data_IF_689324570102
#
_entry.id   IF_689324570102
#
_cell.length_a   1.000
_cell.length_b   1.000
_cell.length_c   1.000
_cell.angle_alpha   90.00
_cell.angle_beta   90.00
_cell.angle_gamma   90.00
#
_symmetry.space_group_name_H-M   'P 1'
#
loop_
_entity.id
_entity.type
_entity.pdbx_description
1 polymer ?
#
# COMPACT_ATOMS: atom_id res chain seq x y z
N UNK A 1 7.06 -28.21 -17.61
CA UNK A 1 7.47 -27.26 -16.57
C UNK A 1 7.31 -26.02 -17.23
N UNK A 2 6.51 -25.46 -16.95
CA UNK A 2 6.48 -23.50 -16.78
C UNK A 2 7.15 -23.19 -16.57
N UNK A 3 8.57 -22.06 -17.15
CA UNK A 3 9.15 -21.21 -16.49
C UNK A 3 9.00 -20.52 -15.69
N UNK A 4 9.66 -20.47 -14.35
CA UNK A 4 9.01 -19.48 -12.97
C UNK A 4 9.24 -18.16 -14.24
N UNK A 5 9.92 -17.71 -14.55
CA UNK A 5 9.79 -16.96 -15.69
C UNK A 5 8.58 -16.27 -16.50
N UNK A 6 8.35 -17.07 -17.00
CA UNK A 6 7.04 -17.03 -17.81
C UNK A 6 6.00 -16.72 -17.14
N UNK A 7 5.65 -17.36 -15.77
CA UNK A 7 4.67 -17.33 -14.84
C UNK A 7 4.63 -15.71 -14.49
N UNK A 8 5.74 -15.27 -13.95
CA UNK A 8 5.95 -14.21 -13.71
C UNK A 8 5.78 -13.34 -14.46
N UNK A 9 6.22 -13.28 -15.85
CA UNK A 9 5.82 -11.92 -16.78
C UNK A 9 4.64 -12.49 -17.32
N UNK A 10 3.72 -13.65 -17.30
CA UNK A 10 2.53 -13.46 -17.60
C UNK A 10 1.37 -12.89 -16.07
N UNK A 11 2.09 -12.63 -14.95
CA UNK A 11 1.22 -12.08 -13.98
C UNK A 11 1.62 -10.97 -14.24
N UNK A 12 2.67 -10.40 -14.78
CA UNK A 12 3.27 -8.87 -14.77
C UNK A 12 1.92 -8.55 -15.80
N UNK A 13 1.98 -8.60 -16.64
CA UNK A 13 1.61 -8.56 -18.21
C UNK A 13 -0.10 -8.44 -18.03
N UNK A 14 -0.65 -9.22 -17.14
CA UNK A 14 -1.87 -9.05 -16.73
C UNK A 14 -2.21 -8.50 -15.59
N UNK A 15 -1.59 -7.94 -14.96
CA UNK A 15 -1.93 -7.00 -13.30
C UNK A 15 -1.24 -5.36 -13.84
N UNK A 16 -0.91 -4.96 -14.90
CA UNK A 16 -0.40 -3.95 -15.01
C UNK A 16 -1.90 -3.35 -15.84
N UNK A 17 -2.53 -4.03 -17.11
CA UNK A 17 -3.83 -3.64 -17.37
C UNK A 17 -5.33 -3.50 -16.25
N UNK A 18 -4.91 -4.36 -15.32
CA UNK A 18 -6.06 -4.77 -13.88
C UNK A 18 -5.47 -3.13 -13.06
N UNK A 19 -4.36 -2.61 -13.18
CA UNK A 19 -3.43 -1.46 -12.20
C UNK A 19 -4.58 -0.34 -13.07
N UNK A 20 -4.82 -0.09 -14.32
CA UNK A 20 -5.19 0.76 -15.00
C UNK A 20 -5.76 0.89 -14.92
N UNK A 21 -7.03 -0.18 -14.96
CA UNK A 21 -8.69 -0.25 -14.66
C UNK A 21 -8.99 0.17 -13.14
N UNK A 22 -8.36 0.21 -12.40
CA UNK A 22 -8.00 0.18 -10.90
C UNK A 22 -8.05 1.88 -11.01
N UNK A 23 -7.03 2.49 -11.48
CA UNK A 23 -6.75 3.92 -11.63
C UNK A 23 -8.01 4.52 -12.03
N UNK A 24 -8.23 4.61 -13.37
CA UNK A 24 -9.61 4.98 -14.03
C UNK A 24 -10.54 4.99 -13.18
N UNK A 25 -11.06 3.99 -12.79
CA UNK A 25 -12.08 3.99 -11.26
C UNK A 25 -12.03 4.86 -10.48
N UNK A 26 -10.49 5.02 -9.76
CA UNK A 26 -10.55 5.56 -8.72
C UNK A 26 -10.57 7.21 -8.80
N UNK A 27 -10.36 7.67 -10.50
CA UNK A 27 -9.88 9.41 -10.84
C UNK A 27 -11.19 9.35 -11.06
N UNK A 28 -12.55 8.64 -11.61
CA UNK A 28 -14.00 8.02 -11.96
C UNK A 28 -14.21 9.00 -10.05
N UNK A 29 -14.22 7.85 -9.51
CA UNK A 29 -14.91 8.04 -8.14
C UNK A 29 -14.56 9.24 -7.61
N UNK A 30 -12.94 9.93 -7.53
CA UNK A 30 -12.90 11.09 -7.01
C UNK A 30 -13.53 12.38 -7.81
N UNK A 31 -13.93 12.08 -9.08
CA UNK A 31 -14.64 13.50 -9.68
C UNK A 31 -16.23 13.25 -8.95
N UNK A 32 -16.81 12.13 -8.56
CA UNK A 32 -18.08 12.19 -8.64
C UNK A 32 -18.20 12.86 -6.76
N UNK A 33 -17.17 12.63 -5.88
CA UNK A 33 -17.23 12.32 -4.83
C UNK A 33 -16.31 13.96 -4.19
N UNK A 34 -17.55 14.61 -3.65
CA UNK A 34 -17.56 16.38 -3.26
C UNK A 34 -17.38 15.97 -1.84
N UNK A 35 -16.98 15.02 -1.19
CA UNK A 35 -16.69 15.01 0.45
C UNK A 35 -15.83 15.64 0.94
N UNK A 36 -15.69 15.94 2.39
CA UNK A 36 -15.25 16.61 3.07
C UNK A 36 -13.65 15.79 3.28
N UNK A 37 -14.30 15.08 3.16
CA UNK A 37 -13.07 13.59 3.66
C UNK A 37 -12.87 12.70 2.79
N UNK A 38 -11.71 12.64 1.44
CA UNK A 38 -11.62 12.00 0.55
C UNK A 38 -10.60 10.97 0.95
N UNK A 39 -9.17 10.79 1.73
CA UNK A 39 -8.76 9.88 1.70
C UNK A 39 -9.54 8.58 2.49
N UNK A 40 -10.14 8.62 3.34
CA UNK A 40 -10.95 7.05 3.33
C UNK A 40 -11.68 6.52 1.81
N UNK A 41 -12.32 6.60 1.12
CA UNK A 41 -13.05 6.14 -0.15
C UNK A 41 -11.36 5.92 -0.89
N UNK A 42 -10.12 6.89 -1.30
CA UNK A 42 -9.39 6.53 -1.41
C UNK A 42 -8.44 4.96 -1.06
N UNK A 43 -9.00 5.15 -0.07
CA UNK A 43 -7.92 3.75 0.89
C UNK A 43 -8.96 2.73 0.71
N UNK A 44 -10.16 2.63 0.63
CA UNK A 44 -11.48 1.49 0.80
C UNK A 44 -11.21 1.01 -0.63
N UNK A 45 -11.16 2.00 -2.15
CA UNK A 45 -10.53 1.39 -3.53
C UNK A 45 -9.68 0.80 -3.20
N UNK A 46 -8.35 0.80 -2.91
CA UNK A 46 -6.96 0.82 -2.81
C UNK A 46 -7.17 -0.83 -2.10
N UNK A 47 -7.83 -0.74 -0.75
CA UNK A 47 -7.66 -2.22 0.01
C UNK A 47 -8.56 -2.82 -0.60
N UNK A 48 -9.68 -2.88 -1.56
CA UNK A 48 -10.87 -2.93 -2.73
C UNK A 48 -10.27 -4.07 -3.50
N UNK A 49 -9.11 -2.99 -4.09
CA UNK A 49 -8.58 -3.96 -5.24
C UNK A 49 -7.55 -4.31 -5.09
N UNK A 50 -7.12 -4.54 -3.96
CA UNK A 50 -5.54 -5.90 -3.17
C UNK A 50 -6.27 -6.62 -3.27
N UNK A 51 -7.49 -6.70 -2.90
CA UNK A 51 -8.90 -7.66 -2.34
C UNK A 51 -8.95 -9.06 -3.24
N UNK A 52 -9.80 -7.94 -4.50
CA UNK A 52 -9.87 -8.66 -5.68
C UNK A 52 -8.85 -9.02 -6.54
N UNK A 53 -7.02 -8.56 -6.79
CA UNK A 53 -6.39 -8.56 -7.30
C UNK A 53 -5.74 -10.29 -6.30
N UNK A 54 -5.71 -10.60 -5.50
CA UNK A 54 -5.58 -11.63 -4.32
C UNK A 54 -6.26 -12.96 -4.70
N UNK A 55 -7.87 -12.50 -5.21
CA UNK A 55 -9.03 -13.50 -5.43
C UNK A 55 -8.31 -13.85 -6.63
N UNK A 56 -7.91 -13.48 -7.61
CA UNK A 56 -7.62 -13.67 -8.92
C UNK A 56 -6.19 -14.69 -9.33
N UNK A 57 -5.22 -14.69 -7.82
CA UNK A 57 -3.92 -14.97 -7.32
C UNK A 57 -3.13 -14.00 -8.11
N UNK A 58 -3.36 -12.85 -8.43
CA UNK A 58 -2.03 -11.79 -9.19
C UNK A 58 -1.50 -11.53 -7.88
N UNK A 59 -0.54 -10.56 -8.28
CA UNK A 59 0.61 -10.35 -7.41
C UNK A 59 -0.25 -8.92 -6.91
N UNK A 60 -1.24 -8.86 -5.96
CA UNK A 60 -1.74 -7.52 -5.01
C UNK A 60 -0.93 -6.88 -4.91
N UNK A 61 0.87 -6.61 -4.50
CA UNK A 61 1.24 -5.76 -4.05
C UNK A 61 1.84 -5.19 -5.52
N UNK A 62 1.73 -5.67 -6.04
CA UNK A 62 2.49 -5.37 -7.45
C UNK A 62 1.49 -4.08 -7.63
N UNK A 63 0.28 -4.19 -7.83
CA UNK A 63 -0.81 -3.88 -8.08
C UNK A 63 -0.99 -2.55 -7.10
N UNK A 64 -1.08 -2.06 -6.29
CA UNK A 64 -0.55 -1.22 -5.34
C UNK A 64 0.48 -0.86 -5.46
N UNK A 65 1.76 -1.16 -5.81
CA UNK A 65 3.20 -0.34 -6.23
C UNK A 65 2.88 0.47 -7.11
N UNK A 66 2.54 0.09 -8.03
CA UNK A 66 1.95 0.79 -9.59
C UNK A 66 0.89 1.81 -9.60
N UNK A 67 0.00 1.30 -8.59
CA UNK A 67 -1.11 2.07 -8.31
C UNK A 67 -0.15 4.00 -8.00
N UNK A 68 0.51 3.23 -7.13
CA UNK A 68 1.09 4.32 -6.02
C UNK A 68 1.89 5.40 -6.94
N UNK A 69 2.81 4.86 -7.60
CA UNK A 69 3.79 5.48 -8.56
C UNK A 69 2.83 6.39 -9.43
N UNK A 70 1.97 5.93 -10.28
CA UNK A 70 0.81 6.34 -11.01
C UNK A 70 -0.04 7.87 -10.50
N UNK A 71 -0.51 7.39 -9.20
CA UNK A 71 -0.93 8.58 -8.40
C UNK A 71 0.31 9.52 -8.10
N UNK A 72 1.22 9.52 -7.59
CA UNK A 72 2.41 10.18 -7.33
C UNK A 72 2.61 10.38 -8.08
N UNK A 73 2.52 10.42 -9.92
CA UNK A 73 3.28 11.13 -11.16
C UNK A 73 2.22 11.73 -12.07
N UNK A 74 0.72 11.40 -11.24
CA UNK A 74 0.02 12.14 -11.76
C UNK A 74 0.15 13.33 -12.64
N UNK A 75 0.96 14.19 -12.76
CA UNK A 75 1.19 14.96 -13.27
C UNK A 75 2.00 14.76 -15.35
N UNK A 76 2.45 13.35 -15.11
CA UNK A 76 3.19 13.15 -16.20
C UNK A 76 2.22 12.27 -16.86
N UNK A 77 0.58 11.82 -16.86
CA UNK A 77 -0.97 11.41 -17.42
C UNK A 77 -0.91 12.33 -19.03
N UNK A 78 -1.36 11.90 -19.46
CA UNK A 78 -1.45 13.04 -20.69
C UNK A 78 -2.76 13.74 -20.69
N UNK A 79 -2.42 14.91 -21.15
CA UNK A 79 -3.59 15.82 -20.89
C UNK A 79 -4.70 15.91 -20.79
N UNK A 80 -5.34 14.63 -22.15
CA UNK A 80 -6.98 13.74 -21.82
C UNK A 80 -7.06 13.82 -21.13
N UNK A 81 -6.56 13.30 -19.69
CA UNK A 81 -7.01 13.05 -18.18
C UNK A 81 -6.68 13.73 -17.49
N UNK A 82 -6.04 14.62 -17.66
CA UNK A 82 -5.37 15.82 -16.74
C UNK A 82 -7.06 16.82 -16.79
N UNK A 83 -7.78 17.02 -17.60
CA UNK A 83 -8.71 17.68 -17.53
C UNK A 83 -10.31 17.01 -16.89
N UNK A 84 -10.17 15.63 -16.85
CA UNK A 84 -10.83 14.89 -16.53
C UNK A 84 -10.92 15.21 -14.84
N UNK A 85 -9.84 15.42 -14.33
CA UNK A 85 -9.22 15.23 -12.47
C UNK A 85 -8.90 16.56 -12.03
N UNK A 86 -9.59 16.93 -10.96
CA UNK A 86 -8.88 18.22 -10.43
C UNK A 86 -8.05 18.01 -9.76
N UNK A 87 -7.32 18.05 -10.45
CA UNK A 87 -5.81 17.64 -9.51
C UNK A 87 -5.35 18.60 -8.42
N UNK A 88 -6.02 19.10 -7.76
CA UNK A 88 -5.56 20.04 -6.50
C UNK A 88 -6.47 19.24 -5.64
N UNK A 89 -7.72 18.61 -5.40
CA UNK A 89 -8.78 17.90 -5.05
C UNK A 89 -7.75 16.16 -4.87
N UNK A 90 -7.31 15.61 -5.75
CA UNK A 90 -6.68 14.65 -5.77
C UNK A 90 -5.22 14.97 -4.84
N UNK A 91 -4.57 15.99 -5.02
CA UNK A 91 -3.36 16.14 -4.27
C UNK A 91 -3.59 16.40 -2.58
N UNK A 92 -5.03 17.09 -2.45
CA UNK A 92 -5.17 17.17 -0.98
C UNK A 92 -5.38 15.36 -0.65
N UNK A 93 -6.33 14.97 -0.94
CA UNK A 93 -6.28 13.63 -0.81
C UNK A 93 -5.61 12.65 -0.67
N UNK A 94 -4.37 12.55 -1.24
CA UNK A 94 -3.21 11.86 -1.31
C UNK A 94 -2.42 12.48 -0.02
N UNK A 95 -2.23 13.47 0.42
CA UNK A 95 -1.60 14.21 1.40
C UNK A 95 -2.35 13.86 2.41
N UNK A 96 -3.74 13.93 2.51
CA UNK A 96 -4.51 13.33 4.12
C UNK A 96 -4.56 11.73 4.01
N UNK A 97 -4.35 11.13 2.75
CA UNK A 97 -4.20 9.83 2.55
C UNK A 97 -2.79 9.19 3.34
N UNK A 98 -1.70 9.96 3.31
CA UNK A 98 -0.09 9.44 4.03
C UNK A 98 0.04 10.20 4.79
N UNK A 99 -0.83 10.83 5.71
CA UNK A 99 -1.04 11.60 7.21
C UNK A 99 -1.20 10.25 7.57
N UNK A 100 -2.94 9.72 7.57
CA UNK A 100 -3.61 8.91 7.58
C UNK A 100 -2.65 7.25 8.06
N UNK A 101 -1.79 6.67 6.60
CA UNK A 101 -1.20 5.84 6.71
C UNK A 101 -0.12 5.89 7.69
N UNK A 102 0.71 7.02 7.71
CA UNK A 102 1.75 7.05 8.56
C UNK A 102 1.31 7.03 10.88
N UNK A 103 -0.03 7.80 10.54
CA UNK A 103 -0.52 7.92 11.85
C UNK A 103 -0.99 5.74 12.21
N UNK A 104 -1.28 5.26 11.15
CA UNK A 104 -1.92 3.74 11.34
C UNK A 104 -0.65 3.09 11.92
N UNK A 105 0.61 3.15 10.69
CA UNK A 105 1.40 2.65 10.73
C UNK A 105 2.06 2.60 12.49
N UNK A 106 1.98 4.08 12.63
CA UNK A 106 2.67 4.32 14.00
C UNK A 106 1.68 3.50 15.11
N UNK A 107 0.13 3.43 14.87
CA UNK A 107 -0.32 2.37 15.91
C UNK A 107 -0.32 1.43 15.90
N UNK A 108 -0.18 0.60 15.04
CA UNK A 108 0.03 -0.78 14.25
C UNK A 108 1.79 -1.50 14.99
N UNK A 109 2.90 -0.37 14.60
CA UNK A 109 3.62 -0.69 15.28
C UNK A 109 3.75 -0.86 16.80
N UNK A 110 3.49 -0.01 17.50
CA UNK A 110 3.15 0.06 19.05
C UNK A 110 2.43 -0.71 19.20
N UNK A 111 1.19 -1.11 18.80
CA UNK A 111 0.29 -2.24 19.55
C UNK A 111 1.20 -3.76 19.15
N UNK A 112 2.15 -3.92 17.92
CA UNK A 112 3.09 -4.97 17.69
C UNK A 112 3.80 -5.12 18.61
N UNK A 113 4.59 -4.26 19.58
CA UNK A 113 5.68 -3.90 20.55
C UNK A 113 4.84 -4.52 21.54
N UNK A 114 3.79 -3.86 22.05
CA UNK A 114 3.13 -4.05 23.11
C UNK A 114 2.86 -5.90 23.14
N UNK A 115 2.22 -6.38 22.36
CA UNK A 115 1.67 -7.77 22.22
C UNK A 115 3.37 -8.37 22.06
N UNK A 116 4.15 -8.06 21.42
CA UNK A 116 5.59 -8.66 21.65
C UNK A 116 5.90 -8.54 22.79
N UNK A 117 6.09 -7.79 23.58
CA UNK A 117 6.59 -7.73 24.97
C UNK A 117 5.97 -8.69 25.97
N UNK A 118 4.67 -9.05 25.75
CA UNK A 118 3.36 -9.30 26.53
C UNK A 118 3.84 -10.94 25.96
N UNK A 119 4.26 -11.51 25.06
CA UNK A 119 4.72 -12.74 24.72
C UNK A 119 5.86 -13.31 24.82
N UNK A 120 6.54 -12.19 24.99
CA UNK A 120 8.36 -12.79 25.38
C UNK A 120 8.38 -13.31 27.14
N UNK A 121 8.05 -14.54 27.80
CA UNK A 121 8.25 -15.32 28.53
C UNK A 121 9.93 -14.15 29.40
N UNK A 122 9.72 -13.62 30.76
CA UNK A 122 10.87 -13.67 31.05
C UNK A 122 12.20 -14.07 31.80
N UNK A 123 11.48 -15.34 31.33
CA UNK A 123 12.99 -16.35 31.43
C UNK A 123 13.83 -16.21 30.24
N UNK A 124 13.35 -15.76 29.31
CA UNK A 124 14.33 -15.78 27.94
C UNK A 124 15.26 -14.57 28.48
N UNK A 125 14.72 -13.14 28.98
CA UNK A 125 15.86 -12.26 29.49
C UNK A 125 17.00 -12.36 30.68
N UNK A 126 17.23 -14.09 31.24
CA UNK A 126 17.82 -14.56 32.07
C UNK A 126 19.07 -15.23 31.36
N UNK A 127 18.62 -15.89 30.17
CA UNK A 127 19.95 -15.89 28.92
C UNK A 127 21.04 -15.32 28.44
N UNK A 128 22.14 -14.87 28.95
CA UNK A 128 23.31 -14.41 28.44
C UNK A 128 23.64 -14.22 27.12
N UNK A 129 23.10 -15.48 26.47
CA UNK A 129 23.17 -15.33 24.64
C UNK A 129 22.19 -14.51 24.07
N UNK A 130 21.18 -14.29 24.88
CA UNK A 130 19.90 -13.38 24.32
C UNK A 130 20.30 -11.83 24.09
N UNK A 131 21.07 -11.54 25.51
CA UNK A 131 21.63 -10.29 25.35
C UNK A 131 22.52 -9.62 24.44
N UNK A 132 23.78 -10.99 24.25
CA UNK A 132 24.81 -10.74 23.20
C UNK A 132 24.08 -10.27 22.00
N UNK A 133 23.24 -11.28 21.70
CA UNK A 133 22.37 -11.32 20.22
C UNK A 133 21.63 -10.27 20.28
N UNK A 134 21.19 -9.58 20.96
CA UNK A 134 20.42 -8.38 21.05
C UNK A 134 20.73 -7.07 20.71
N UNK A 135 22.31 -7.16 21.74
CA UNK A 135 23.05 -5.64 21.55
C UNK A 135 24.03 -5.85 19.93
N UNK A 136 24.38 -6.53 19.93
CA UNK A 136 24.55 -6.87 18.67
C UNK A 136 23.74 -6.85 17.72
N UNK A 137 22.12 -6.67 17.34
CA UNK A 137 21.16 -6.22 16.77
C UNK A 137 21.68 -4.85 16.42
N UNK A 138 21.91 -4.37 17.47
CA UNK A 138 21.57 -3.02 18.14
C UNK A 138 22.97 -1.84 17.82
N UNK A 139 23.78 -2.74 17.59
CA UNK A 139 25.04 -1.99 17.11
C UNK A 139 25.63 -2.47 15.25
N UNK A 140 24.55 -3.04 14.72
CA UNK A 140 24.44 -2.64 13.22
C UNK A 140 23.79 -1.70 12.90
#
# INVERSE_FOLDING_TARGET
>A
MIDISTRILSDLAITIPVTAIFIIITLLFMRFTNSAIKSIPLLSIVVGAYALTKMFHLPALLLVFVFGIVIKNINVLPTKYKKMIDTEKLKDAIVDLKTFVIELAFLIRTFFFIVLGFSIPFEVFSNKKVWIIGLSLIHI
#
